data_IF_027198201331
#
_entry.id   IF_027198201331
#
_cell.length_a   1.000
_cell.length_b   1.000
_cell.length_c   1.000
_cell.angle_alpha   90.00
_cell.angle_beta   90.00
_cell.angle_gamma   90.00
#
_symmetry.space_group_name_H-M   'P 1'
#
loop_
_entity.id
_entity.type
_entity.pdbx_description
1 polymer ?
#
# COMPACT_ATOMS: atom_id res chain seq x y z
N UNK A 1 18.14 15.08 3.26
CA UNK A 1 16.64 15.71 3.77
C UNK A 1 16.03 13.70 3.77
N UNK A 2 15.67 13.99 5.09
CA UNK A 2 15.12 12.48 5.24
C UNK A 2 13.73 11.98 4.94
N UNK A 3 14.40 10.44 4.54
CA UNK A 3 13.19 9.50 3.71
C UNK A 3 12.69 8.57 4.57
N UNK A 4 11.44 8.42 4.21
CA UNK A 4 10.74 7.27 4.45
C UNK A 4 10.36 6.51 3.50
N UNK A 5 10.16 4.86 3.59
CA UNK A 5 9.10 3.76 2.49
C UNK A 5 9.01 3.25 3.30
N UNK A 6 7.47 3.36 3.09
CA UNK A 6 6.35 2.63 3.91
C UNK A 6 5.23 1.82 3.41
N UNK A 7 5.52 0.42 3.32
CA UNK A 7 4.65 -0.61 2.72
C UNK A 7 3.36 -0.24 3.77
N UNK A 8 2.44 -0.21 3.26
CA UNK A 8 1.06 0.29 3.86
C UNK A 8 -0.25 -0.58 3.41
N UNK A 9 -0.32 -1.19 4.35
CA UNK A 9 -1.86 -2.76 4.06
C UNK A 9 -2.92 -2.05 5.59
N UNK A 10 -4.03 -2.65 5.22
CA UNK A 10 -5.26 -2.89 6.25
C UNK A 10 -6.43 -3.46 4.89
N UNK A 11 -7.02 -3.94 5.45
CA UNK A 11 -8.74 -4.14 4.66
C UNK A 11 -9.84 -3.16 4.27
N UNK A 12 -10.33 -3.64 3.44
CA UNK A 12 -11.05 -2.62 2.03
C UNK A 12 -11.36 -1.24 2.76
N UNK A 13 -11.77 -0.53 2.22
CA UNK A 13 -12.25 0.93 3.00
C UNK A 13 -12.32 1.32 4.53
N UNK A 14 -10.51 1.02 5.22
CA UNK A 14 -10.28 1.83 6.35
C UNK A 14 -9.90 3.10 5.77
N UNK A 15 -10.10 3.73 5.03
CA UNK A 15 -9.29 4.88 4.71
C UNK A 15 -7.77 4.98 4.55
N UNK A 16 -7.51 4.10 4.11
CA UNK A 16 -5.80 4.29 3.62
C UNK A 16 -5.30 5.38 2.63
N UNK A 17 -6.11 5.58 1.49
CA UNK A 17 -5.62 6.16 0.73
C UNK A 17 -5.82 7.30 0.95
N UNK A 18 -7.07 7.90 1.60
CA UNK A 18 -7.47 9.38 1.81
C UNK A 18 -6.26 9.56 3.18
N UNK A 19 -5.88 8.61 3.98
CA UNK A 19 -4.52 9.15 4.73
C UNK A 19 -3.41 9.39 4.11
N UNK A 20 -3.03 8.66 3.09
CA UNK A 20 -1.60 8.71 2.35
C UNK A 20 -2.39 10.44 1.60
N UNK A 21 -3.71 10.80 1.20
CA UNK A 21 -3.91 11.41 0.36
C UNK A 21 -3.84 13.16 1.41
N UNK A 22 -4.10 13.31 2.51
CA UNK A 22 -3.80 14.06 3.53
C UNK A 22 -2.73 14.08 3.82
N UNK A 23 -1.78 13.05 4.04
CA UNK A 23 -0.15 13.63 4.45
C UNK A 23 0.30 13.84 2.98
N UNK A 24 -0.22 14.08 1.95
CA UNK A 24 0.42 14.77 1.14
C UNK A 24 0.14 16.24 0.92
N UNK A 25 -0.31 16.65 1.80
CA UNK A 25 -0.56 18.12 1.87
C UNK A 25 0.60 18.85 3.25
N UNK A 26 1.22 17.48 3.61
CA UNK A 26 2.33 18.18 4.88
C UNK A 26 3.74 17.83 4.21
N UNK A 27 3.85 17.37 3.28
CA UNK A 27 4.79 16.10 2.93
C UNK A 27 4.75 15.67 1.24
N UNK A 28 6.53 15.64 1.18
CA UNK A 28 6.21 15.40 -0.79
C UNK A 28 6.27 13.74 -0.65
N UNK A 29 5.07 13.38 -1.27
CA UNK A 29 4.37 11.97 -1.00
C UNK A 29 4.52 11.07 -2.54
N UNK A 30 5.17 10.58 -3.01
CA UNK A 30 4.64 9.29 -4.15
C UNK A 30 3.88 7.87 -3.15
N UNK A 31 2.88 7.87 -4.04
CA UNK A 31 1.72 6.53 -3.85
C UNK A 31 1.73 5.74 -4.98
N UNK A 32 1.88 4.64 -4.31
CA UNK A 32 1.86 3.33 -5.60
C UNK A 32 1.64 2.29 -4.81
N UNK A 33 0.76 1.39 -6.14
CA UNK A 33 0.27 -0.06 -5.52
C UNK A 33 1.30 -1.24 -6.31
N UNK A 34 1.10 -2.47 -5.82
CA UNK A 34 1.91 -3.50 -6.77
C UNK A 34 1.17 -4.12 -7.77
N UNK A 35 -0.04 -3.34 -7.76
CA UNK A 35 -1.31 -3.70 -8.53
C UNK A 35 -1.30 -2.61 -9.97
N UNK A 36 -0.20 -1.34 -10.37
CA UNK A 36 -0.64 -0.44 -10.62
C UNK A 36 -0.23 -1.07 -12.31
N UNK A 37 1.33 -1.44 -11.83
CA UNK A 37 1.74 -2.50 -13.32
C UNK A 37 0.72 -3.16 -14.08
N UNK A 38 0.67 -4.05 -13.37
CA UNK A 38 -0.87 -5.31 -13.67
C UNK A 38 -2.11 -4.02 -14.19
N UNK A 39 -2.60 -3.49 -14.09
CA UNK A 39 -3.67 -2.58 -14.27
C UNK A 39 -3.33 -1.66 -15.82
N UNK A 40 -1.77 -1.16 -16.03
CA UNK A 40 -1.34 -1.01 -17.10
C UNK A 40 -1.60 -1.76 -18.35
N UNK A 41 -1.21 -2.83 -17.64
CA UNK A 41 -1.21 -4.44 -18.88
C UNK A 41 -2.81 -4.34 -19.35
N UNK A 42 -3.31 -4.43 -17.93
CA UNK A 42 -4.92 -5.35 -18.15
C UNK A 42 -5.63 -3.79 -19.03
N UNK A 43 -5.42 -2.50 -19.16
CA UNK A 43 -5.80 -1.30 -19.76
C UNK A 43 -5.55 -1.89 -21.25
N UNK A 44 -4.03 -1.93 -21.61
CA UNK A 44 -3.51 -2.28 -22.95
C UNK A 44 -4.40 -3.27 -23.38
N UNK A 45 -5.11 -4.53 -22.69
CA UNK A 45 -6.00 -5.80 -22.94
C UNK A 45 -6.91 -5.05 -23.10
N UNK A 46 -7.59 -4.24 -22.79
CA UNK A 46 -9.10 -3.37 -23.44
C UNK A 46 -9.62 -3.16 -21.47
N UNK A 47 -8.70 -3.46 -20.54
CA UNK A 47 -9.75 -3.10 -19.67
C UNK A 47 -10.20 -1.84 -19.12
N UNK A 48 -11.34 -1.53 -19.05
CA UNK A 48 -12.34 -0.01 -18.96
C UNK A 48 -11.98 0.25 -17.35
N UNK A 49 -11.53 -0.05 -16.73
CA UNK A 49 -11.50 0.11 -15.30
C UNK A 49 -12.30 -0.14 -14.31
N UNK A 50 -13.42 -0.58 -15.00
CA UNK A 50 -15.01 -1.25 -14.44
C UNK A 50 -14.31 -2.43 -13.57
N UNK A 51 -14.96 -2.52 -12.39
CA UNK A 51 -14.11 -3.49 -10.69
C UNK A 51 -15.51 -4.60 -11.07
N UNK A 52 -16.11 -5.03 -12.34
CA UNK A 52 -16.87 -6.53 -11.93
C UNK A 52 -16.12 -7.38 -11.71
N UNK A 53 -16.94 -8.68 -11.31
CA UNK A 53 -16.03 -9.84 -11.00
C UNK A 53 -15.14 -10.54 -11.89
N UNK A 54 -15.25 -10.19 -13.46
CA UNK A 54 -14.04 -10.99 -14.28
C UNK A 54 -13.53 -9.70 -14.27
N UNK A 55 -13.40 -8.34 -14.47
CA UNK A 55 -11.93 -7.72 -14.11
C UNK A 55 -11.20 -7.88 -13.27
N UNK A 56 -12.48 -8.29 -11.81
CA UNK A 56 -11.16 -8.83 -10.63
C UNK A 56 -10.81 -9.95 -10.87
N UNK A 57 -11.24 -10.89 -11.52
CA UNK A 57 -10.36 -12.34 -11.66
C UNK A 57 -9.34 -12.09 -13.30
N UNK A 58 -9.33 -11.54 -13.88
CA UNK A 58 -8.71 -10.97 -14.77
C UNK A 58 -7.33 -10.08 -14.75
N UNK A 59 -7.55 -9.39 -13.02
CA UNK A 59 -6.81 -8.15 -12.82
C UNK A 59 -5.82 -9.59 -11.55
N UNK A 60 -6.28 -10.19 -10.76
CA UNK A 60 -6.17 -11.33 -10.31
C UNK A 60 -4.79 -12.51 -10.98
N UNK A 61 -5.31 -13.09 -12.00
CA UNK A 61 -4.61 -13.69 -13.29
C UNK A 61 -3.78 -13.45 -13.54
N UNK A 62 -3.47 -11.57 -14.24
CA UNK A 62 -2.57 -11.53 -14.70
C UNK A 62 -1.17 -11.24 -13.71
N UNK A 63 -1.96 -10.94 -12.18
CA UNK A 63 -0.64 -10.58 -11.82
C UNK A 63 -0.21 -11.72 -11.08
N UNK A 64 -1.02 -12.43 -10.77
CA UNK A 64 -0.56 -13.92 -10.86
C UNK A 64 0.68 -14.49 -11.13
N UNK A 65 0.09 -14.67 -12.74
CA UNK A 65 0.83 -15.02 -14.11
C UNK A 65 2.03 -14.31 -14.07
N UNK A 66 2.46 -13.26 -13.99
CA UNK A 66 3.59 -12.02 -13.66
C UNK A 66 4.18 -12.01 -12.80
N UNK A 67 3.71 -12.46 -11.67
CA UNK A 67 4.85 -12.89 -10.38
C UNK A 67 5.57 -14.29 -10.60
N UNK A 68 4.40 -15.15 -11.02
CA UNK A 68 4.99 -16.42 -11.43
C UNK A 68 6.31 -16.41 -12.64
N UNK A 69 6.19 -15.79 -13.19
CA UNK A 69 6.85 -15.51 -14.45
C UNK A 69 8.33 -15.02 -14.49
N UNK A 70 8.74 -13.22 -13.91
CA UNK A 70 9.86 -13.25 -13.08
C UNK A 70 9.43 -11.99 -12.03
N UNK A 71 8.64 -12.49 -10.85
CA UNK A 71 7.96 -10.88 -9.68
C UNK A 71 7.59 -9.64 -10.35
N UNK A 72 7.18 -9.35 -11.34
CA UNK A 72 7.16 -8.25 -12.12
C UNK A 72 6.45 -7.62 -10.97
N UNK A 73 5.48 -7.56 -10.21
CA UNK A 73 4.86 -6.77 -9.61
C UNK A 73 6.28 -6.14 -8.69
N UNK A 74 6.78 -6.91 -8.09
CA UNK A 74 7.66 -6.08 -6.97
C UNK A 74 8.97 -5.84 -7.67
N UNK A 75 9.25 -6.03 -8.70
CA UNK A 75 10.31 -5.67 -9.48
C UNK A 75 10.07 -4.51 -9.36
N UNK A 76 8.86 -3.79 -10.12
CA UNK A 76 8.53 -2.75 -10.79
C UNK A 76 8.30 -2.06 -9.24
N UNK A 77 8.06 -2.49 -7.91
CA UNK A 77 7.84 -1.31 -6.75
C UNK A 77 9.19 -0.95 -6.57
N UNK A 78 10.35 -2.00 -6.65
CA UNK A 78 11.66 -1.99 -6.33
C UNK A 78 12.04 -0.88 -7.13
N UNK A 79 11.68 -0.90 -8.55
CA UNK A 79 12.70 -0.01 -9.48
C UNK A 79 12.17 1.89 -8.75
N UNK A 80 10.73 1.68 -8.95
CA UNK A 80 10.03 2.69 -8.05
C UNK A 80 10.97 3.56 -6.77
N UNK A 81 11.07 2.66 -5.89
CA UNK A 81 11.92 2.39 -4.62
C UNK A 81 12.81 3.14 -5.20
N UNK A 82 13.94 2.94 -5.90
CA UNK A 82 15.42 3.35 -6.37
C UNK A 82 15.01 4.76 -6.99
N UNK A 83 14.30 5.01 -7.90
CA UNK A 83 13.99 6.47 -8.09
C UNK A 83 13.81 7.21 -7.09
N UNK A 84 12.79 6.68 -6.07
CA UNK A 84 12.40 7.64 -4.75
C UNK A 84 13.72 8.48 -3.98
N UNK A 85 14.48 6.95 -4.01
CA UNK A 85 15.39 7.38 -2.87
C UNK A 85 16.74 8.60 -3.83
N UNK A 86 16.36 8.70 -5.22
CA UNK A 86 17.46 9.63 -5.86
C UNK A 86 16.39 11.32 -5.77
N UNK A 87 15.33 10.71 -5.90
CA UNK A 87 14.50 12.08 -6.13
C UNK A 87 14.40 13.32 -5.02
N UNK A 88 13.69 14.55 -4.58
CA UNK A 88 13.44 15.22 -3.26
C UNK A 88 11.63 14.99 -2.82
N UNK A 89 11.42 13.55 -2.94
CA UNK A 89 10.10 13.39 -2.37
C UNK A 89 10.29 12.77 -0.39
N UNK A 90 9.39 13.00 0.30
CA UNK A 90 9.93 12.72 1.48
C UNK A 90 9.32 10.92 2.14
N UNK A 91 8.30 10.85 1.39
CA UNK A 91 7.43 9.99 1.73
C UNK A 91 7.32 8.86 0.46
N UNK A 92 7.58 8.13 -0.07
CA UNK A 92 6.98 6.43 -0.85
C UNK A 92 6.21 5.57 0.27
N UNK A 93 4.89 5.74 -0.14
CA UNK A 93 3.87 4.36 -0.26
C UNK A 93 4.13 3.44 -1.29
N UNK A 94 4.17 1.98 -0.55
CA UNK A 94 4.16 1.08 -1.21
C UNK A 94 2.83 0.54 -0.65
N UNK A 95 1.53 0.08 -1.63
CA UNK A 95 0.58 -0.52 -0.93
C UNK A 95 0.56 -2.38 -1.82
N UNK A 96 0.98 -3.21 -0.51
CA UNK A 96 1.07 -4.83 -0.62
C UNK A 96 -0.05 -4.80 0.38
N UNK A 97 -0.82 -5.91 -0.51
CA UNK A 97 -1.56 -6.36 0.79
C UNK A 97 -1.02 -8.49 1.18
N UNK A 98 -0.73 -9.44 0.39
CA UNK A 98 -0.09 -10.24 0.45
C UNK A 98 1.00 -10.20 1.61
N UNK A 99 0.89 -10.85 2.70
CA UNK A 99 2.18 -11.45 3.85
C UNK A 99 3.43 -11.44 3.13
N UNK A 100 3.50 -12.63 1.91
CA UNK A 100 4.59 -13.23 1.05
C UNK A 100 5.74 -11.51 0.86
N UNK A 101 4.83 -11.21 -0.07
CA UNK A 101 4.97 -10.24 -1.42
C UNK A 101 5.58 -8.77 0.03
N UNK A 102 4.82 -8.52 0.98
CA UNK A 102 5.42 -7.50 1.84
C UNK A 102 6.83 -7.85 2.42
N UNK A 103 7.41 -9.81 2.79
CA UNK A 103 8.38 -9.81 3.55
C UNK A 103 9.21 -9.82 1.65
N UNK A 104 9.50 -10.22 0.82
CA UNK A 104 9.89 -10.03 -0.30
C UNK A 104 10.44 -8.27 -0.40
N UNK A 105 9.55 -7.51 -0.87
CA UNK A 105 9.59 -5.87 -0.93
C UNK A 105 10.75 -5.60 0.76
N UNK A 106 10.59 -5.25 1.80
CA UNK A 106 10.84 -5.19 2.59
C UNK A 106 12.87 -5.79 2.59
N UNK A 107 12.93 -7.33 2.74
CA UNK A 107 13.81 -7.84 2.58
C UNK A 107 14.70 -7.21 1.17
N UNK A 108 14.67 -6.76 0.42
CA UNK A 108 14.78 -6.40 -0.93
C UNK A 108 15.52 -4.83 -0.70
N UNK A 109 14.75 -4.00 0.07
CA UNK A 109 15.17 -3.50 0.22
C UNK A 109 16.33 -2.75 1.55
N UNK A 110 16.63 -4.13 1.84
CA UNK A 110 17.39 -3.64 3.00
C UNK A 110 17.35 -3.47 4.08
N UNK A 111 15.75 -3.91 4.72
CA UNK A 111 14.83 -2.99 5.64
C UNK A 111 14.86 -1.49 5.85
N UNK A 112 15.19 -1.21 4.83
CA UNK A 112 14.50 0.43 5.17
C UNK A 112 13.23 0.48 4.64
N UNK A 113 12.64 -0.10 4.21
CA UNK A 113 11.27 -0.17 3.93
C UNK A 113 10.38 -0.44 5.52
N UNK A 114 9.71 0.40 6.13
CA UNK A 114 8.60 0.19 7.02
C UNK A 114 7.65 -0.34 6.93
N UNK A 115 6.77 -0.85 7.66
CA UNK A 115 5.56 -1.49 7.57
C UNK A 115 4.82 -1.00 8.67
N UNK A 116 3.55 -0.66 7.58
CA UNK A 116 2.44 0.05 8.45
C UNK A 116 0.90 -0.79 8.31
N UNK A 117 0.38 -1.15 9.63
CA UNK A 117 -1.04 -1.51 9.14
C UNK A 117 -1.84 -0.23 9.14
N UNK A 118 -3.01 0.09 8.88
CA UNK A 118 -4.31 0.90 9.44
C UNK A 118 -5.64 0.27 9.49
N UNK A 119 -5.79 -0.24 10.45
CA UNK A 119 -7.00 -0.62 10.89
C UNK A 119 -8.42 0.35 10.93
N UNK A 120 -9.63 0.01 10.63
CA UNK A 120 -10.63 0.86 10.75
C UNK A 120 -11.37 1.01 12.31
N UNK A 121 -12.34 1.91 12.46
CA UNK A 121 -12.68 1.84 13.80
C UNK A 121 -13.74 0.63 13.94
N UNK A 122 -14.55 0.80 14.83
CA UNK A 122 -15.67 0.11 15.08
C UNK A 122 -16.82 0.18 13.97
N UNK A 123 -16.71 1.18 12.96
CA UNK A 123 -18.03 1.34 11.64
C UNK A 123 -17.52 0.64 10.38
N UNK A 124 -16.51 0.11 10.39
CA UNK A 124 -16.15 -1.07 9.41
C UNK A 124 -17.10 -2.21 9.63
N UNK A 125 -17.88 -2.25 9.40
CA UNK A 125 -18.97 -3.67 8.79
C UNK A 125 -17.63 -4.69 8.85
N UNK A 126 -17.88 -5.77 10.12
CA UNK A 126 -17.34 -7.04 11.00
C UNK A 126 -18.29 -7.36 9.71
N UNK A 127 -17.75 -7.70 8.54
CA UNK A 127 -18.12 -9.20 7.58
C UNK A 127 -16.60 -9.23 6.42
N UNK A 128 -16.74 -10.87 6.63
CA UNK A 128 -16.01 -11.66 5.77
C UNK A 128 -16.18 -10.51 4.68
N UNK A 129 -15.02 -9.96 4.15
CA UNK A 129 -15.29 -9.00 2.78
C UNK A 129 -15.15 -10.19 1.48
N UNK A 130 -15.28 -11.04 1.62
CA UNK A 130 -15.13 -12.66 0.97
C UNK A 130 -13.81 -12.22 -0.11
N UNK A 131 -12.70 -11.98 0.11
CA UNK A 131 -11.67 -11.52 -0.20
C UNK A 131 -10.34 -12.24 0.51
N UNK A 132 -10.03 -13.23 -0.17
CA UNK A 132 -8.67 -13.92 1.24
C UNK A 132 -7.64 -12.96 1.00
N UNK A 133 -7.16 -12.29 0.25
CA UNK A 133 -6.48 -10.75 0.49
C UNK A 133 -6.65 -9.74 1.73
N UNK A 134 -7.84 -9.53 1.99
CA UNK A 134 -8.42 -8.71 3.20
C UNK A 134 -8.70 -9.56 4.15
N UNK A 135 -8.68 -10.99 4.19
CA UNK A 135 -8.85 -11.50 4.82
C UNK A 135 -7.27 -11.24 6.34
N UNK A 136 -6.32 -11.49 5.47
CA UNK A 136 -4.80 -12.32 5.67
C UNK A 136 -4.09 -10.88 6.36
N UNK A 137 -4.39 -9.83 6.64
CA UNK A 137 -4.11 -8.91 6.59
C UNK A 137 -3.71 -8.42 7.93
N UNK A 138 -4.24 -8.98 8.92
CA UNK A 138 -3.81 -9.36 10.32
C UNK A 138 -2.42 -9.99 10.81
N UNK A 139 -2.39 -10.99 9.65
CA UNK A 139 -1.15 -12.35 9.94
C UNK A 139 0.18 -11.98 9.52
N UNK A 140 0.08 -10.46 9.28
CA UNK A 140 1.36 -10.13 9.22
C UNK A 140 1.99 -9.30 10.15
N UNK A 141 3.40 -9.26 11.32
CA UNK A 141 3.39 -8.39 11.71
C UNK A 141 4.07 -7.18 11.62
N UNK A 142 3.48 -6.13 11.87
CA UNK A 142 4.15 -4.54 11.02
C UNK A 142 4.68 -3.99 12.12
N UNK A 143 5.67 -2.41 11.44
CA UNK A 143 6.41 -2.16 11.94
C UNK A 143 6.08 -0.87 13.42
N UNK A 144 4.62 -0.76 12.33
CA UNK A 144 3.99 0.40 12.95
C UNK A 144 1.79 -0.46 12.93
N UNK A 145 1.08 0.58 13.56
CA UNK A 145 0.05 -0.07 13.84
C UNK A 145 -0.82 1.92 13.61
N UNK A 146 -1.91 1.90 12.96
CA UNK A 146 -2.55 3.09 13.03
C UNK A 146 -4.46 2.49 13.20
N UNK A 147 -4.80 3.37 14.05
CA UNK A 147 -6.20 3.08 14.32
C UNK A 147 -6.99 4.45 13.73
N UNK A 148 -7.80 4.41 12.25
CA UNK A 148 -8.81 5.18 11.69
C UNK A 148 -9.97 5.42 12.14
N UNK A 149 -10.31 5.84 13.71
CA UNK A 149 -11.85 5.76 13.96
C UNK A 149 -12.26 7.33 14.73
N UNK A 150 -11.26 8.17 14.21
CA UNK A 150 -11.73 9.71 14.62
C UNK A 150 -12.26 10.31 13.50
N UNK A 151 -12.82 11.74 13.92
CA UNK A 151 -12.61 12.35 12.92
C UNK A 151 -12.09 13.29 11.92
N UNK A 152 -12.12 13.15 10.31
CA UNK A 152 -11.22 13.69 9.08
C UNK A 152 -9.90 14.32 9.87
N UNK A 153 -10.11 15.56 10.44
CA UNK A 153 -9.72 16.67 10.77
C UNK A 153 -8.45 15.64 12.35
N UNK A 154 -8.77 15.04 13.16
CA UNK A 154 -8.06 14.16 14.11
C UNK A 154 -7.53 13.09 13.38
N UNK A 155 -7.87 12.50 12.56
CA UNK A 155 -7.10 11.58 11.92
C UNK A 155 -5.94 12.04 11.02
N UNK A 156 -6.19 13.21 10.45
CA UNK A 156 -4.79 13.60 9.48
C UNK A 156 -3.80 14.29 10.35
N UNK A 157 -4.30 14.79 11.18
CA UNK A 157 -3.36 15.21 12.42
C UNK A 157 -2.20 14.26 13.17
N UNK A 158 -3.14 13.03 13.71
CA UNK A 158 -2.47 12.26 14.26
C UNK A 158 -1.90 11.14 13.25
N UNK A 159 -1.98 10.94 12.00
CA UNK A 159 -1.74 10.32 11.31
C UNK A 159 -0.21 11.50 11.00
N UNK A 160 -0.12 12.70 10.55
CA UNK A 160 0.74 13.26 9.99
C UNK A 160 1.87 13.13 11.47
N UNK A 161 1.67 13.14 12.26
CA UNK A 161 2.38 12.97 14.03
C UNK A 161 2.72 11.84 13.79
N UNK A 162 2.44 10.75 13.54
CA UNK A 162 3.21 9.48 13.32
C UNK A 162 4.29 8.92 12.56
N UNK A 163 3.75 10.15 11.35
CA UNK A 163 4.79 10.12 9.99
C UNK A 163 5.64 10.71 10.35
N UNK A 164 6.03 12.31 10.88
CA UNK A 164 7.00 12.67 11.54
C UNK A 164 7.92 12.25 12.43
N UNK A 165 7.24 11.17 13.71
CA UNK A 165 7.75 10.34 14.50
C UNK A 165 8.87 9.62 13.51
N UNK A 166 7.98 8.56 12.66
CA UNK A 166 9.04 8.01 11.82
C UNK A 166 9.89 8.13 10.87
N UNK A 167 10.01 9.79 10.28
CA UNK A 167 10.73 10.53 9.61
C UNK A 167 12.13 10.48 10.28
N UNK A 168 11.88 10.79 11.49
CA UNK A 168 13.15 11.66 12.78
C UNK A 168 13.80 10.39 12.87
N UNK A 169 13.11 8.93 13.39
CA UNK A 169 14.50 7.72 13.29
C UNK A 169 15.52 7.45 12.53
#
# INVERSE_FOLDING_TARGET
MKKVVIVINGAGGVGKDTLCDLSAKHFKVRNISSVDPIKEIARFCGWTGVKDDRARKFLHDLKTLTAEYNDFPTNWALAVFREFMENDEQILYVHIREPREIEKFVKATDGVAKTLLVRGGCRTRCGAYGNAADDCVEQYSYDYYFTNDKSLEVAERDFVSLLSDVLEK
#
